data_IF_812084457270
#
_entry.id   IF_812084457270
#
_cell.length_a   1.000
_cell.length_b   1.000
_cell.length_c   1.000
_cell.angle_alpha   90.00
_cell.angle_beta   90.00
_cell.angle_gamma   90.00
#
_symmetry.space_group_name_H-M   'P 1'
#
loop_
_entity.id
_entity.type
_entity.pdbx_description
1 polymer ?
#
# COMPACT_ATOMS: atom_id res chain seq x y z
N UNK A 1 28.30 -20.82 0.15
CA UNK A 1 28.85 -20.07 0.75
C UNK A 1 28.84 -18.94 -0.13
N UNK A 2 28.78 -17.76 0.20
CA UNK A 2 28.91 -16.91 -0.75
C UNK A 2 30.02 -15.79 -0.29
N UNK A 3 30.36 -14.77 -0.85
CA UNK A 3 31.56 -13.88 -0.71
C UNK A 3 30.64 -12.52 -1.06
N UNK A 4 30.60 -10.96 -0.41
CA UNK A 4 29.95 -10.11 -0.71
C UNK A 4 31.46 -9.43 -2.13
N UNK A 5 31.64 -9.29 -2.56
CA UNK A 5 32.11 -8.65 -3.89
C UNK A 5 32.07 -7.45 -3.80
N UNK A 6 31.47 -6.70 -3.35
CA UNK A 6 31.37 -5.22 -3.39
C UNK A 6 30.55 -4.38 -2.30
N UNK A 7 30.66 -3.72 -1.63
CA UNK A 7 30.12 -2.70 -0.37
C UNK A 7 29.16 -1.96 -0.24
N UNK A 8 28.27 -2.03 -1.51
CA UNK A 8 27.05 -0.97 -1.68
C UNK A 8 26.27 -1.31 -0.74
N UNK A 9 25.58 -0.18 -0.25
CA UNK A 9 24.58 0.12 0.29
C UNK A 9 23.08 0.14 -0.50
N UNK A 10 22.28 -0.37 -0.01
CA UNK A 10 20.62 -0.09 -0.92
C UNK A 10 19.99 -0.10 0.38
N UNK A 11 19.46 1.04 -0.44
CA UNK A 11 18.04 1.58 0.02
C UNK A 11 17.12 0.83 0.23
N UNK A 12 16.02 0.18 0.65
CA UNK A 12 14.90 -0.53 1.28
C UNK A 12 13.84 -0.16 1.79
N UNK A 13 12.58 -0.35 1.01
CA UNK A 13 11.65 0.00 2.16
C UNK A 13 10.50 -1.50 1.28
N UNK A 14 9.70 -1.38 2.17
CA UNK A 14 8.25 -2.59 2.32
C UNK A 14 6.82 -1.71 2.49
N UNK A 15 6.07 -2.09 1.79
CA UNK A 15 5.13 -1.87 1.99
C UNK A 15 3.77 -3.25 1.82
N UNK A 16 2.82 -3.52 2.09
CA UNK A 16 1.59 -4.14 2.29
C UNK A 16 0.57 -4.21 0.77
N UNK A 17 0.49 -4.27 0.29
CA UNK A 17 -1.00 -4.20 -0.79
C UNK A 17 -2.04 -5.10 -0.83
N UNK A 18 -2.83 -4.92 -1.02
CA UNK A 18 -4.51 -5.13 -0.48
C UNK A 18 -4.89 -5.19 -1.51
N UNK A 19 -5.61 -6.37 -2.68
CA UNK A 19 -6.71 -6.66 -3.36
C UNK A 19 -7.88 -6.96 -3.17
N UNK A 20 -8.84 -6.70 -4.35
CA UNK A 20 -10.47 -7.09 -3.40
C UNK A 20 -11.09 -8.34 -3.29
N UNK A 21 -9.83 -9.16 -3.37
CA UNK A 21 -10.30 -10.87 -2.70
C UNK A 21 -9.45 -10.64 -0.89
N UNK A 22 -9.09 -9.53 -0.62
CA UNK A 22 -8.35 -9.67 0.77
C UNK A 22 -7.19 -9.89 0.75
N UNK A 23 -6.99 -10.08 -0.32
CA UNK A 23 -5.39 -10.93 0.22
C UNK A 23 -4.63 -10.00 0.07
N UNK A 24 -3.13 -10.12 0.80
CA UNK A 24 -2.21 -9.46 1.31
C UNK A 24 -0.88 -9.56 0.58
N UNK A 25 -0.15 -8.93 -0.29
CA UNK A 25 0.94 -9.32 -0.64
C UNK A 25 2.04 -7.96 -0.50
N UNK A 26 3.07 -8.39 0.02
CA UNK A 26 4.55 -7.33 0.17
C UNK A 26 4.83 -7.02 -1.26
N UNK A 27 5.28 -6.02 -1.14
CA UNK A 27 5.79 -5.02 -2.14
C UNK A 27 7.55 -4.63 -1.59
N UNK A 28 8.33 -4.59 -2.13
CA UNK A 28 9.89 -4.37 -1.98
C UNK A 28 10.55 -3.44 -3.15
N UNK A 29 10.39 -1.97 -2.58
CA UNK A 29 11.23 -1.02 -3.32
C UNK A 29 12.53 -0.45 -2.87
N UNK A 30 13.58 -0.76 -3.82
CA UNK A 30 14.74 -0.76 -3.79
C UNK A 30 15.21 0.49 -4.30
N UNK A 31 16.70 0.91 -3.74
CA UNK A 31 17.67 2.77 -3.84
C UNK A 31 16.37 3.37 -5.01
N UNK A 32 16.73 3.91 -6.19
CA UNK A 32 15.78 4.99 -6.53
C UNK A 32 14.47 4.50 -6.30
N UNK A 33 13.75 3.41 -6.61
CA UNK A 33 12.23 3.48 -5.77
C UNK A 33 12.37 3.41 -4.85
N UNK A 34 13.08 3.34 -3.74
CA UNK A 34 12.70 2.91 -2.40
C UNK A 34 12.92 4.66 -1.91
N UNK A 35 13.97 5.62 -2.86
CA UNK A 35 14.10 6.83 -2.60
C UNK A 35 12.86 7.45 -3.17
N UNK A 36 12.44 7.11 -4.33
CA UNK A 36 11.33 7.67 -4.94
C UNK A 36 9.95 7.83 -4.68
N UNK A 37 9.50 6.57 -3.29
CA UNK A 37 8.13 6.46 -2.84
C UNK A 37 7.69 7.64 -2.07
N UNK A 38 6.33 7.96 -3.22
CA UNK A 38 5.42 9.01 -2.89
C UNK A 38 3.93 8.57 -2.06
N UNK A 39 3.91 6.78 -2.06
CA UNK A 39 2.77 6.32 -1.24
C UNK A 39 2.31 7.12 0.01
N UNK A 40 1.21 6.93 0.47
CA UNK A 40 0.69 7.32 2.15
C UNK A 40 -0.10 5.79 1.85
N UNK A 41 -0.81 5.87 3.21
CA UNK A 41 -1.43 4.84 3.35
C UNK A 41 -2.97 4.76 2.36
N UNK A 42 -3.53 4.38 2.12
CA UNK A 42 -4.83 4.68 0.79
C UNK A 42 -4.43 4.87 -0.35
N UNK A 43 -2.72 5.06 -0.50
CA UNK A 43 -2.68 5.36 -2.17
C UNK A 43 -2.92 4.20 -3.17
N UNK A 44 -3.52 4.36 -4.38
CA UNK A 44 -4.05 3.57 -5.30
C UNK A 44 -2.66 3.17 -5.85
N UNK A 45 -1.91 2.09 -6.06
CA UNK A 45 -0.95 2.13 -6.87
C UNK A 45 -1.09 0.68 -7.69
N UNK A 46 -0.78 1.05 -9.28
CA UNK A 46 -0.41 0.39 -9.89
C UNK A 46 0.51 -0.07 -10.30
N UNK A 47 1.05 -1.30 -10.69
CA UNK A 47 2.21 -1.96 -11.20
C UNK A 47 2.16 -2.45 -12.41
N UNK A 48 3.34 -2.42 -12.74
CA UNK A 48 3.75 -3.13 -14.05
C UNK A 48 4.87 -3.31 -14.74
N UNK A 49 5.78 -5.14 -14.90
CA UNK A 49 6.19 -5.29 -15.23
C UNK A 49 7.07 -5.54 -13.48
N UNK A 50 6.56 -5.69 -12.97
CA UNK A 50 6.88 -6.46 -11.48
C UNK A 50 7.32 -8.01 -11.38
N UNK A 51 8.08 -8.30 -10.82
CA UNK A 51 8.60 -9.56 -10.45
C UNK A 51 7.95 -10.01 -9.08
N UNK A 52 7.03 -11.33 -9.61
CA UNK A 52 6.61 -12.34 -8.20
C UNK A 52 8.14 -13.25 -8.00
N UNK A 53 8.04 -13.11 -6.80
CA UNK A 53 9.05 -14.03 -6.28
C UNK A 53 8.56 -14.74 -4.89
N UNK A 54 8.95 -16.28 -4.27
CA UNK A 54 8.44 -16.53 -3.85
C UNK A 54 9.69 -17.42 -2.34
N UNK A 55 9.91 -16.77 -1.46
CA UNK A 55 10.46 -17.07 -0.30
C UNK A 55 10.33 -17.39 1.06
N UNK A 56 10.89 -18.87 1.58
CA UNK A 56 10.75 -19.40 2.86
C UNK A 56 8.56 -19.55 2.96
N UNK A 57 8.10 -19.82 1.49
CA UNK A 57 6.80 -19.80 1.49
C UNK A 57 6.07 -18.57 1.81
N UNK A 58 6.71 -17.53 1.19
CA UNK A 58 5.82 -16.32 1.21
C UNK A 58 5.94 -15.90 -0.20
N UNK A 59 5.08 -15.19 -0.34
CA UNK A 59 5.49 -14.97 -2.11
C UNK A 59 5.18 -13.00 -1.47
N UNK A 60 6.38 -12.48 -2.30
CA UNK A 60 6.63 -10.43 -2.48
C UNK A 60 6.92 -10.46 -4.05
N UNK A 61 6.35 -9.32 -4.29
CA UNK A 61 6.68 -8.35 -5.40
C UNK A 61 7.60 -7.70 -5.42
N UNK A 62 8.78 -7.59 -6.20
CA UNK A 62 9.81 -6.77 -6.42
C UNK A 62 10.21 -6.00 -7.81
N UNK A 63 10.30 -4.96 -7.65
CA UNK A 63 10.41 -4.08 -8.41
C UNK A 63 12.20 -3.94 -9.66
N UNK A 64 11.88 -4.37 -10.72
CA UNK A 64 12.89 -4.43 -11.34
C UNK A 64 13.37 -2.89 -12.10
N UNK A 65 14.39 -2.28 -12.76
CA UNK A 65 14.59 -1.30 -13.69
C UNK A 65 13.56 -0.94 -14.54
N UNK A 66 12.78 -2.01 -15.36
CA UNK A 66 12.18 -1.79 -15.89
C UNK A 66 10.57 -1.73 -15.46
N UNK A 67 10.60 -2.08 -14.20
CA UNK A 67 9.29 -1.66 -13.18
C UNK A 67 8.94 -0.38 -13.56
N UNK A 68 7.07 -0.19 -13.60
CA UNK A 68 6.64 1.30 -13.58
C UNK A 68 5.38 1.41 -12.57
N UNK A 69 5.55 2.22 -11.65
CA UNK A 69 4.62 2.30 -10.84
C UNK A 69 4.36 3.76 -11.06
N UNK A 70 2.43 3.78 -11.20
CA UNK A 70 1.59 4.41 -11.22
C UNK A 70 0.87 4.99 -9.89
N UNK A 71 1.20 6.30 -9.30
CA UNK A 71 0.54 6.92 -7.83
C UNK A 71 -1.24 7.50 -8.38
N UNK A 72 -2.05 6.89 -7.84
CA UNK A 72 -3.59 7.34 -7.98
C UNK A 72 -3.99 8.13 -9.27
N UNK A 73 -3.44 7.16 -10.37
CA UNK A 73 -4.14 7.34 -11.66
C UNK A 73 -5.45 7.29 -12.16
N UNK A 74 -5.95 8.42 -12.18
CA UNK A 74 -7.67 8.14 -12.84
C UNK A 74 -7.93 7.46 -14.15
N UNK A 75 -7.27 6.27 -13.98
CA UNK A 75 -7.90 5.58 -15.18
C UNK A 75 -9.37 4.94 -14.79
N UNK A 76 -10.43 5.78 -15.34
CA UNK A 76 -11.77 5.04 -14.95
C UNK A 76 -12.14 3.63 -15.07
N UNK A 77 -10.94 2.62 -15.15
CA UNK A 77 -11.16 1.13 -15.35
C UNK A 77 -11.57 0.12 -13.50
N UNK A 78 -11.15 1.07 -12.59
CA UNK A 78 -11.10 0.78 -11.39
C UNK A 78 -11.78 1.21 -10.57
N UNK A 79 -13.53 1.78 -10.61
CA UNK A 79 -13.95 1.78 -9.97
C UNK A 79 -14.91 1.11 -8.64
N UNK A 80 -14.99 -0.19 -9.42
CA UNK A 80 -15.29 -1.19 -8.46
C UNK A 80 -14.18 -1.41 -7.26
N UNK A 81 -12.77 -1.42 -7.86
CA UNK A 81 -11.80 -1.48 -6.50
C UNK A 81 -12.26 -0.46 -5.12
N UNK A 82 -12.42 0.89 -5.95
CA UNK A 82 -12.29 1.76 -5.15
C UNK A 82 -13.49 1.94 -4.33
N UNK A 83 -14.75 1.12 -5.07
CA UNK A 83 -15.70 1.07 -3.92
C UNK A 83 -15.56 0.12 -2.91
N UNK A 84 -15.47 -0.92 -2.99
CA UNK A 84 -14.92 -2.09 -2.13
C UNK A 84 -13.78 -1.50 -1.25
N UNK A 85 -13.37 -1.03 -1.63
CA UNK A 85 -11.98 -0.35 -0.72
C UNK A 85 -12.95 0.66 0.35
N UNK A 86 -13.04 1.21 -0.16
CA UNK A 86 -14.27 2.52 0.78
C UNK A 86 -15.07 1.23 1.37
N UNK A 87 -16.08 0.41 0.97
CA UNK A 87 -16.83 -0.27 1.84
C UNK A 87 -16.20 -0.80 2.87
N UNK A 88 -15.09 -1.61 2.69
CA UNK A 88 -14.09 -1.96 3.56
C UNK A 88 -13.49 -1.28 4.77
N UNK A 89 -13.17 -0.13 4.61
CA UNK A 89 -12.52 0.75 5.10
C UNK A 89 -13.17 1.94 6.00
N UNK A 90 -14.17 1.36 5.54
CA UNK A 90 -15.18 2.95 6.40
C UNK A 90 -15.63 2.77 7.57
N UNK A 91 -15.05 2.08 8.35
CA UNK A 91 -15.33 1.57 10.10
C UNK A 91 -14.50 2.93 10.46
N UNK A 92 -13.07 2.94 9.82
CA UNK A 92 -12.13 3.56 9.86
C UNK A 92 -12.33 5.29 10.31
N UNK A 93 -13.43 5.74 9.32
CA UNK A 93 -13.99 7.38 9.77
C UNK A 93 -14.78 7.76 10.78
N UNK A 94 -15.28 6.61 10.96
CA UNK A 94 -16.51 6.62 12.14
C UNK A 94 -15.83 6.71 13.57
N UNK A 95 -14.85 6.52 14.01
CA UNK A 95 -14.39 5.89 15.03
C UNK A 95 -13.70 7.10 15.35
N UNK A 96 -13.34 8.53 14.66
CA UNK A 96 -13.24 10.14 14.74
C UNK A 96 -13.61 10.90 14.60
N UNK A 97 -15.18 11.01 14.33
CA UNK A 97 -16.16 11.62 14.22
C UNK A 97 -17.13 11.10 14.71
N UNK A 98 -17.39 10.99 15.93
CA UNK A 98 -18.87 11.23 17.06
C UNK A 98 -18.19 11.43 18.18
N UNK A 99 -17.54 12.63 18.66
CA UNK A 99 -17.50 13.01 19.82
C UNK A 99 -18.51 14.56 19.78
N UNK A 100 -19.79 14.64 19.41
CA UNK A 100 -20.32 15.75 19.51
C UNK A 100 -21.75 15.83 20.39
N UNK A 101 -21.97 15.87 21.30
CA UNK A 101 -22.91 16.53 22.01
C UNK A 101 -23.84 15.96 22.64
N UNK A 102 -23.63 15.24 24.04
CA UNK A 102 -25.13 15.06 24.49
C UNK A 102 -26.02 16.64 25.22
N UNK A 103 -26.97 16.77 25.02
CA UNK A 103 -27.93 18.25 26.23
C UNK A 103 -27.51 17.63 27.11
N UNK A 104 -27.17 18.43 28.14
CA UNK A 104 -27.15 18.30 29.52
C UNK A 104 -28.40 18.83 30.25
N UNK A 105 -28.98 18.28 31.10
CA UNK A 105 -29.84 18.22 31.72
C UNK A 105 -30.13 19.91 31.80
N UNK A 106 -31.31 20.25 31.61
CA UNK A 106 -32.10 21.93 31.62
C UNK A 106 -32.29 21.81 33.30
N UNK A 107 -31.91 22.37 34.03
CA UNK A 107 -32.13 22.30 35.61
C UNK A 107 -32.57 23.87 35.40
N UNK A 108 -33.41 24.28 36.47
CA UNK A 108 -34.76 25.24 36.79
C UNK A 108 -36.31 25.19 35.59
#
# INVERSE_FOLDING_TARGET
MFFLKNGQTYEKKEIVLIDDSNEKITLTFLNEFANNFKGKINTKITLQNTKINDYKNQRYLTLSQKSIVFYDVDKTTNIKFVEWFNRNNRCLKDSVGNGHNMPGPSGE
#
